data_IF_812517334581
#
_entry.id   IF_812517334581
#
_cell.length_a   1.000
_cell.length_b   1.000
_cell.length_c   1.000
_cell.angle_alpha   90.00
_cell.angle_beta   90.00
_cell.angle_gamma   90.00
#
_symmetry.space_group_name_H-M   'P 1'
#
loop_
_entity.id
_entity.type
_entity.pdbx_description
1 polymer ?
#
# COMPACT_ATOMS: atom_id res chain seq x y z
N UNK A 1 -32.22 -8.95 2.71
CA UNK A 1 -31.69 -7.74 3.47
C UNK A 1 -31.22 -8.19 4.71
N UNK A 2 -30.09 -7.86 5.11
CA UNK A 2 -29.40 -8.82 6.41
C UNK A 2 -28.18 -10.09 6.09
N UNK A 3 -27.85 -10.27 4.94
CA UNK A 3 -26.60 -10.92 4.18
C UNK A 3 -25.29 -11.03 5.06
N UNK A 4 -25.19 -9.78 5.33
CA UNK A 4 -24.36 -8.70 6.18
C UNK A 4 -24.21 -8.11 7.16
N UNK A 5 -23.84 -8.34 8.22
CA UNK A 5 -23.79 -7.42 9.45
C UNK A 5 -22.76 -6.86 9.39
N UNK A 6 -22.20 -5.48 10.19
CA UNK A 6 -21.16 -4.81 10.43
C UNK A 6 -21.03 -4.91 11.93
N UNK A 7 -19.44 -5.47 11.96
CA UNK A 7 -19.24 -5.45 13.36
C UNK A 7 -18.34 -4.37 13.84
N UNK A 8 -17.94 -4.48 15.53
CA UNK A 8 -17.20 -3.31 15.51
C UNK A 8 -15.41 -4.33 15.69
N UNK A 9 -14.57 -4.04 16.10
CA UNK A 9 -13.25 -4.68 15.85
C UNK A 9 -13.00 -5.76 17.11
N UNK A 10 -12.56 -6.79 16.62
CA UNK A 10 -12.42 -8.10 16.78
C UNK A 10 -11.05 -7.47 17.87
N UNK A 11 -11.19 -8.08 19.65
CA UNK A 11 -10.25 -8.09 20.61
C UNK A 11 -9.17 -9.23 20.91
N UNK A 12 -10.54 -10.68 20.33
CA UNK A 12 -9.28 -11.70 20.21
C UNK A 12 -10.23 -12.55 19.77
N UNK A 13 -9.30 -13.54 19.35
CA UNK A 13 -10.01 -14.92 18.55
C UNK A 13 -9.74 -16.31 19.19
N UNK A 14 -10.97 -16.97 19.51
CA UNK A 14 -10.98 -18.40 20.36
C UNK A 14 -11.03 -19.29 19.03
N UNK A 15 -11.24 -20.59 19.60
CA UNK A 15 -11.12 -22.10 19.01
C UNK A 15 -12.27 -21.90 17.49
N UNK A 16 -13.43 -21.08 17.71
CA UNK A 16 -14.43 -21.54 17.41
C UNK A 16 -14.79 -20.18 16.65
N UNK A 17 -14.40 -19.24 17.04
CA UNK A 17 -15.04 -17.82 16.89
C UNK A 17 -14.11 -16.48 17.35
N UNK A 18 -14.70 -15.69 17.53
CA UNK A 18 -13.63 -14.07 18.11
C UNK A 18 -14.77 -13.25 19.35
N UNK A 19 -14.32 -12.66 19.82
CA UNK A 19 -14.71 -11.79 20.86
C UNK A 19 -14.60 -10.46 20.36
N UNK A 20 -15.30 -9.57 20.09
CA UNK A 20 -15.38 -8.29 19.92
C UNK A 20 -15.25 -7.01 20.63
N UNK A 21 -14.65 -5.95 20.01
CA UNK A 21 -14.68 -5.03 21.78
C UNK A 21 -15.48 -4.60 22.59
N UNK A 22 -16.85 -4.66 22.48
CA UNK A 22 -18.15 -4.35 22.95
C UNK A 22 -18.33 -5.41 23.51
N UNK A 23 -17.48 -6.35 23.93
CA UNK A 23 -18.04 -7.66 24.82
C UNK A 23 -18.74 -9.14 24.11
N UNK A 24 -19.39 -8.60 22.65
CA UNK A 24 -20.03 -9.39 22.10
C UNK A 24 -19.07 -10.74 21.63
N UNK A 25 -19.27 -12.28 21.66
CA UNK A 25 -19.01 -13.11 21.25
C UNK A 25 -19.68 -13.46 19.73
N UNK A 26 -19.39 -14.17 19.29
CA UNK A 26 -19.60 -14.74 17.34
C UNK A 26 -18.84 -15.74 17.14
N UNK A 27 -19.39 -17.41 16.92
CA UNK A 27 -18.95 -18.24 16.57
C UNK A 27 -18.71 -18.02 14.47
N UNK A 28 -17.35 -18.26 14.25
CA UNK A 28 -17.65 -18.25 13.08
C UNK A 28 -16.55 -19.60 12.12
N UNK A 29 -16.89 -20.42 10.92
CA UNK A 29 -16.67 -21.25 10.47
C UNK A 29 -15.20 -20.50 9.65
N UNK A 30 -15.28 -19.71 9.33
CA UNK A 30 -13.75 -18.98 8.69
C UNK A 30 -13.97 -17.71 8.54
N UNK A 31 -12.30 -16.98 8.52
CA UNK A 31 -11.75 -15.99 8.77
C UNK A 31 -11.04 -15.40 7.41
N UNK A 32 -11.58 -13.69 6.55
CA UNK A 32 -10.86 -13.35 6.01
C UNK A 32 -10.15 -12.17 5.75
N UNK A 33 -8.73 -12.40 6.22
CA UNK A 33 -8.21 -11.18 6.17
C UNK A 33 -8.07 -10.67 5.04
N UNK A 34 -8.94 -9.33 4.83
CA UNK A 34 -9.05 -8.35 4.02
C UNK A 34 -8.33 -7.14 4.42
N UNK A 35 -7.05 -7.00 5.05
CA UNK A 35 -6.45 -5.71 6.03
C UNK A 35 -5.08 -5.12 4.83
N UNK A 36 -5.87 -5.44 3.35
CA UNK A 36 -4.34 -4.56 2.58
C UNK A 36 -3.43 -5.02 2.50
N UNK A 37 -2.58 -4.51 1.87
CA UNK A 37 -1.25 -4.71 1.60
C UNK A 37 -0.20 -3.98 2.02
N UNK A 38 1.25 -4.14 2.29
CA UNK A 38 1.97 -2.87 2.10
C UNK A 38 3.37 -3.47 0.67
N UNK A 39 3.57 -2.04 0.65
CA UNK A 39 5.31 -2.27 -0.12
C UNK A 39 6.50 -2.72 0.23
N UNK A 40 7.28 -3.45 -0.19
CA UNK A 40 8.02 -3.79 0.56
C UNK A 40 9.21 -3.54 -0.91
N UNK A 41 9.94 -2.49 -0.27
CA UNK A 41 11.38 -2.21 -1.45
C UNK A 41 12.94 -2.60 -1.10
N UNK A 42 12.67 -4.09 0.21
CA UNK A 42 13.50 -4.32 0.66
C UNK A 42 14.40 -4.90 -0.24
N UNK A 43 14.16 -4.89 -1.42
CA UNK A 43 14.66 -6.52 -2.41
C UNK A 43 15.98 -5.04 -3.14
N UNK A 44 15.07 -4.18 -3.45
CA UNK A 44 16.42 -2.69 -3.68
C UNK A 44 17.42 -2.70 -2.96
N UNK A 45 18.47 -2.20 -3.99
CA UNK A 45 20.16 -1.71 -3.21
C UNK A 45 19.65 -0.82 -2.21
N UNK A 46 20.28 -0.73 -0.93
CA UNK A 46 20.23 0.39 -0.11
C UNK A 46 20.37 1.74 -0.27
N UNK A 47 21.02 2.44 -1.70
CA UNK A 47 21.66 3.34 -2.50
C UNK A 47 19.99 4.32 -2.83
N UNK A 48 19.18 3.36 -2.96
CA UNK A 48 17.71 3.96 -3.55
C UNK A 48 16.67 4.39 -2.26
N UNK A 49 17.39 4.34 -0.95
CA UNK A 49 16.68 4.63 0.43
C UNK A 49 15.20 4.65 0.61
N UNK A 50 15.07 4.82 1.80
CA UNK A 50 13.79 4.31 2.37
C UNK A 50 12.78 6.21 3.17
N UNK A 51 11.83 6.36 3.22
CA UNK A 51 11.04 7.55 3.98
C UNK A 51 11.80 7.75 5.12
N UNK A 52 12.86 6.57 5.78
CA UNK A 52 13.08 6.58 7.04
C UNK A 52 13.71 5.33 7.18
N UNK A 53 14.78 4.84 8.40
CA UNK A 53 15.80 3.70 8.62
C UNK A 53 14.20 2.55 8.87
N UNK A 54 12.89 2.85 9.22
CA UNK A 54 12.42 1.53 9.46
C UNK A 54 11.18 2.01 8.36
N UNK A 55 11.19 2.45 7.54
CA UNK A 55 10.16 2.98 6.23
C UNK A 55 10.24 1.52 5.30
N UNK A 56 9.30 0.91 5.04
CA UNK A 56 9.22 -0.17 3.94
C UNK A 56 8.96 1.04 2.32
N UNK A 57 8.67 2.06 2.74
CA UNK A 57 8.58 2.97 1.37
C UNK A 57 9.44 3.65 0.99
N UNK A 58 9.31 3.84 -0.69
CA UNK A 58 10.72 4.56 -1.27
C UNK A 58 10.57 6.22 -0.78
N UNK A 59 11.77 7.10 -0.86
CA UNK A 59 11.60 8.12 -1.00
C UNK A 59 11.60 8.80 -1.92
N UNK A 60 10.26 9.18 -2.41
CA UNK A 60 10.18 9.81 -4.28
C UNK A 60 9.59 10.84 -4.02
N UNK A 61 9.78 12.29 -4.87
CA UNK A 61 9.27 13.12 -5.05
C UNK A 61 8.23 12.73 -5.63
N UNK A 62 7.07 13.46 -5.88
CA UNK A 62 5.96 13.40 -6.47
C UNK A 62 5.81 11.45 -6.42
N UNK A 63 6.07 10.93 -5.47
CA UNK A 63 5.38 9.20 -6.05
C UNK A 63 6.64 8.80 -6.78
N UNK A 64 7.41 9.61 -7.49
CA UNK A 64 7.80 8.88 -8.68
C UNK A 64 9.49 8.88 -9.25
N UNK A 65 10.07 10.42 -8.64
CA UNK A 65 11.68 10.33 -9.21
C UNK A 65 12.54 9.95 -7.39
N UNK A 66 13.45 9.12 -7.35
CA UNK A 66 14.18 8.99 -6.01
C UNK A 66 15.26 10.78 -6.77
N UNK A 67 15.15 11.49 -4.74
CA UNK A 67 15.89 12.76 -5.01
C UNK A 67 17.67 12.93 -5.42
N UNK A 68 17.99 11.93 -5.23
CA UNK A 68 19.14 12.07 -5.38
C UNK A 68 20.06 10.60 -6.51
N UNK A 69 19.14 10.10 -6.92
CA UNK A 69 19.69 8.62 -8.06
C UNK A 69 19.30 9.43 -9.59
N UNK A 70 20.05 9.56 -9.74
CA UNK A 70 20.01 10.21 -11.15
C UNK A 70 19.95 8.86 -12.30
N UNK A 71 18.41 8.59 -12.96
CA UNK A 71 18.13 7.84 -13.64
C UNK A 71 17.24 6.64 -12.94
N UNK A 72 17.20 6.92 -12.05
CA UNK A 72 15.62 6.42 -11.26
C UNK A 72 14.45 6.83 -11.40
N UNK A 73 13.56 5.86 -11.83
CA UNK A 73 12.43 6.58 -11.20
C UNK A 73 11.00 5.38 -10.63
N UNK A 74 10.03 5.51 -10.17
CA UNK A 74 9.19 4.75 -10.49
C UNK A 74 7.59 4.76 -10.59
N UNK A 75 6.81 4.27 -11.36
CA UNK A 75 5.72 4.26 -11.85
C UNK A 75 4.84 3.57 -10.55
N UNK A 76 3.50 4.36 -10.53
CA UNK A 76 2.61 3.70 -9.91
C UNK A 76 2.87 3.92 -8.07
N UNK A 77 3.70 4.79 -7.90
CA UNK A 77 3.83 4.59 -5.80
C UNK A 77 3.00 5.53 -5.37
N UNK A 78 1.94 5.64 -5.94
CA UNK A 78 0.84 6.38 -5.54
C UNK A 78 -0.57 5.96 -5.58
N UNK A 79 -1.80 5.77 -4.64
CA UNK A 79 -3.15 5.52 -4.75
C UNK A 79 -3.85 6.70 -5.76
N UNK A 80 -4.35 7.09 -6.51
CA UNK A 80 -5.28 7.83 -7.15
C UNK A 80 -6.50 7.54 -6.69
N UNK A 81 -7.24 8.87 -6.31
CA UNK A 81 -8.14 8.64 -6.17
C UNK A 81 -8.79 8.43 -7.78
N UNK A 82 -9.67 7.51 -8.38
CA UNK A 82 -9.28 7.42 -10.04
C UNK A 82 -8.73 5.84 -10.59
N UNK A 83 -8.72 6.34 -11.94
CA UNK A 83 -7.77 4.85 -12.49
C UNK A 83 -6.36 5.40 -12.39
N UNK A 84 -6.12 4.07 -11.85
CA UNK A 84 -4.67 3.78 -11.71
C UNK A 84 -3.68 3.96 -13.30
N UNK A 85 -4.57 3.76 -13.99
CA UNK A 85 -3.44 3.83 -15.53
C UNK A 85 -3.68 4.90 -16.15
N UNK A 86 -4.45 6.21 -16.02
CA UNK A 86 -4.62 7.91 -16.67
C UNK A 86 -2.95 8.45 -15.69
N UNK A 87 -3.27 7.66 -15.02
CA UNK A 87 -2.06 8.15 -13.87
C UNK A 87 -0.51 7.43 -14.37
N UNK A 88 -0.54 6.14 -14.74
CA UNK A 88 0.44 5.73 -15.16
C UNK A 88 0.64 5.96 -16.21
N UNK A 89 0.44 6.15 -17.35
CA UNK A 89 0.46 6.82 -18.88
C UNK A 89 1.28 8.25 -18.62
N UNK A 90 0.48 9.31 -17.60
CA UNK A 90 0.77 10.26 -17.33
C UNK A 90 2.50 10.71 -16.40
N UNK A 91 3.15 9.44 -15.59
CA UNK A 91 3.70 9.35 -15.19
C UNK A 91 4.81 8.63 -16.24
N UNK A 92 4.69 7.89 -16.90
CA UNK A 92 5.77 7.34 -18.00
C UNK A 92 5.74 8.24 -19.09
N UNK A 93 4.85 9.30 -19.71
CA UNK A 93 5.84 10.04 -20.67
C UNK A 93 6.58 11.31 -19.33
N UNK A 94 6.08 11.47 -18.57
CA UNK A 94 7.22 12.19 -17.63
C UNK A 94 8.33 11.58 -17.73
N UNK A 95 8.63 10.72 -17.07
CA UNK A 95 9.67 10.11 -16.89
C UNK A 95 10.53 9.70 -18.06
N UNK A 96 9.77 9.77 -18.71
CA UNK A 96 10.76 9.90 -20.27
C UNK A 96 11.14 10.80 -21.14
N UNK A 97 10.47 12.11 -20.78
CA UNK A 97 11.15 13.39 -20.72
C UNK A 97 11.78 14.00 -19.89
N UNK A 98 11.77 13.53 -18.80
CA UNK A 98 12.94 13.62 -17.58
C UNK A 98 14.24 12.95 -18.04
N UNK A 99 14.29 11.75 -18.37
CA UNK A 99 15.44 10.87 -18.93
C UNK A 99 15.40 11.59 -20.12
N UNK A 100 15.09 11.96 -20.62
CA UNK A 100 15.49 12.26 -22.04
C UNK A 100 16.17 13.91 -21.99
N UNK A 101 16.60 14.55 -20.49
CA UNK A 101 16.84 15.71 -20.82
C UNK A 101 15.58 16.98 -21.18
N UNK A 102 14.41 16.86 -21.19
CA UNK A 102 13.51 17.63 -21.22
C UNK A 102 12.40 17.94 -20.64
#
# INVERSE_FOLDING_TARGET
MGAVRMKVAIERFEETGVWFVDGTFQELDAVIWATGFERDAAGLACSVGREGEESKRLRLWRSVFHPTLPGFACCLQAHPHGSHWAVADMQALWIARVFAGR
#
